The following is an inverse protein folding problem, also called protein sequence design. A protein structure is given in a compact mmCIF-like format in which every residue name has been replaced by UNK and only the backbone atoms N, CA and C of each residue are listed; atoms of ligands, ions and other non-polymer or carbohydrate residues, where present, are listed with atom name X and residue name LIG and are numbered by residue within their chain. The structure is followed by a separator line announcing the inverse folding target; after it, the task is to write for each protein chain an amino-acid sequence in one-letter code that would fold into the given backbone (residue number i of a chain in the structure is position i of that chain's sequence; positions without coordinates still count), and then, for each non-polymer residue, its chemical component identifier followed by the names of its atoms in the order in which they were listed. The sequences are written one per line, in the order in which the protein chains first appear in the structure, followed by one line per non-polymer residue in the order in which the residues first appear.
data_IF_875235780069
#
_entry.id   IF_875235780069
#
_cell.length_a   1.000
_cell.length_b   1.000
_cell.length_c   1.000
_cell.angle_alpha   90.00
_cell.angle_beta   90.00
_cell.angle_gamma   90.00
#
_symmetry.space_group_name_H-M   'P 1'
#
loop_
_entity.id
_entity.type
_entity.pdbx_description
1 polymer ?
#
# COMPACT_ATOMS: atom_id res chain seq x y z
N UNK A 1 -51.62 13.40 44.03
CA UNK A 1 -50.43 13.66 43.63
C UNK A 1 -49.28 12.39 43.93
N UNK A 2 -49.61 10.92 44.91
CA UNK A 2 -49.16 10.09 44.08
C UNK A 2 -49.00 9.51 42.80
N UNK A 3 -50.03 9.26 41.82
CA UNK A 3 -50.45 9.27 40.75
C UNK A 3 -49.60 9.43 39.93
N UNK A 4 -49.57 11.45 40.27
CA UNK A 4 -49.12 11.82 38.97
C UNK A 4 -47.07 11.28 38.90
N UNK A 5 -46.66 10.88 40.17
CA UNK A 5 -45.19 10.55 40.32
C UNK A 5 -44.74 9.42 39.91
N UNK A 6 -45.40 8.64 39.65
CA UNK A 6 -45.59 7.43 38.85
C UNK A 6 -45.20 7.13 37.30
N UNK A 7 -46.31 8.32 36.42
CA UNK A 7 -46.35 8.34 35.67
C UNK A 7 -44.67 9.27 35.25
N UNK A 8 -44.37 9.98 36.05
CA UNK A 8 -42.98 10.49 35.35
C UNK A 8 -41.85 9.74 35.92
N UNK A 9 -41.66 8.75 36.53
CA UNK A 9 -40.83 7.74 37.16
C UNK A 9 -40.82 6.88 35.86
N UNK A 10 -42.08 6.17 34.82
CA UNK A 10 -42.07 5.24 33.90
C UNK A 10 -42.01 6.36 32.99
N UNK A 11 -42.12 7.09 32.88
CA UNK A 11 -41.57 8.15 31.00
C UNK A 11 -40.33 8.54 31.10
N UNK A 12 -39.79 8.69 32.20
CA UNK A 12 -37.83 9.10 32.76
C UNK A 12 -37.12 7.55 32.11
N UNK A 13 -38.08 6.26 32.56
CA UNK A 13 -37.28 4.97 32.50
C UNK A 13 -37.47 4.54 30.48
N UNK A 14 -38.14 4.97 30.41
CA UNK A 14 -38.42 4.74 28.11
C UNK A 14 -37.41 5.84 27.77
N UNK A 15 -37.53 7.04 28.36
CA UNK A 15 -36.62 7.74 27.61
C UNK A 15 -35.07 7.21 27.71
N UNK A 16 -34.48 6.77 29.57
CA UNK A 16 -33.19 6.01 29.20
C UNK A 16 -33.11 5.06 28.74
N UNK A 17 -33.92 4.03 28.42
CA UNK A 17 -33.89 2.68 27.58
C UNK A 17 -33.78 3.22 26.06
N UNK A 18 -34.52 4.12 25.46
CA UNK A 18 -34.39 4.61 23.69
C UNK A 18 -32.77 5.51 23.82
N UNK A 19 -32.65 6.27 24.76
CA UNK A 19 -31.48 6.63 24.95
C UNK A 19 -30.20 5.77 24.80
N UNK A 20 -30.27 4.56 25.68
CA UNK A 20 -29.16 3.63 25.80
C UNK A 20 -29.40 2.69 24.37
N UNK A 21 -30.36 2.40 23.75
CA UNK A 21 -30.65 1.59 22.71
C UNK A 21 -29.67 2.22 21.49
N UNK A 22 -30.04 3.56 21.46
CA UNK A 22 -29.64 4.35 20.26
C UNK A 22 -27.99 4.38 20.34
N UNK A 23 -27.56 4.51 21.60
CA UNK A 23 -26.21 4.65 21.74
C UNK A 23 -25.65 3.57 21.59
N UNK A 24 -26.30 2.41 22.10
CA UNK A 24 -25.60 0.94 21.84
C UNK A 24 -25.25 0.92 20.17
N UNK A 25 -26.41 0.80 19.53
CA UNK A 25 -26.96 0.45 17.93
C UNK A 25 -25.48 1.57 17.57
N UNK A 26 -25.67 2.31 17.60
CA UNK A 26 -24.46 3.91 17.45
C UNK A 26 -22.62 2.64 17.70
N UNK A 27 -22.36 2.60 18.78
CA UNK A 27 -20.62 1.83 19.28
C UNK A 27 -20.89 0.53 18.50
N UNK A 28 -22.15 -0.38 18.81
CA UNK A 28 -22.25 -1.36 16.86
C UNK A 28 -21.60 -1.32 15.93
N UNK A 29 -22.10 0.01 15.44
CA UNK A 29 -22.37 0.36 14.23
C UNK A 29 -20.35 0.76 13.98
N UNK A 30 -20.16 1.53 14.87
CA UNK A 30 -18.71 1.84 14.65
C UNK A 30 -17.75 1.19 14.87
N UNK A 31 -18.18 0.63 15.96
CA UNK A 31 -17.37 -0.98 15.94
C UNK A 31 -16.81 -1.81 14.57
N UNK A 32 -18.28 -1.97 13.95
CA UNK A 32 -17.96 -2.83 12.38
C UNK A 32 -17.84 -1.63 11.84
N UNK A 33 -17.55 -0.71 11.37
CA UNK A 33 -16.79 0.46 10.33
C UNK A 33 -15.13 0.35 10.63
N UNK A 34 -14.95 0.23 12.00
CA UNK A 34 -13.55 -0.05 12.50
C UNK A 34 -12.99 -0.70 12.15
N UNK A 35 -14.03 -2.62 12.41
CA UNK A 35 -13.22 -3.57 11.57
C UNK A 35 -13.50 -3.77 9.99
N UNK A 36 -14.06 -2.79 9.88
CA UNK A 36 -14.33 -3.27 7.83
C UNK A 36 -13.01 -2.47 7.27
N UNK A 37 -12.40 -1.04 8.02
CA UNK A 37 -11.40 -0.28 7.21
C UNK A 37 -10.55 -1.24 7.59
N UNK A 38 -9.92 -1.52 8.84
CA UNK A 38 -8.93 -2.57 9.40
C UNK A 38 -8.36 -3.31 8.34
N UNK A 39 -9.63 -4.29 8.30
CA UNK A 39 -9.51 -5.61 7.51
C UNK A 39 -9.48 -5.14 6.31
N UNK A 40 -9.99 -4.09 5.52
CA UNK A 40 -10.04 -3.81 3.99
C UNK A 40 -8.83 -3.25 3.59
N UNK A 41 -7.74 -2.28 4.51
CA UNK A 41 -6.86 -1.79 4.26
C UNK A 41 -5.59 -3.35 4.35
N UNK A 42 -6.03 -4.11 5.12
CA UNK A 42 -4.58 -5.24 5.42
C UNK A 42 -5.24 -6.32 4.14
N UNK A 43 -6.05 -6.13 3.71
CA UNK A 43 -6.61 -6.67 2.27
C UNK A 43 -6.36 -6.66 1.06
N UNK A 44 -6.03 -5.24 0.91
CA UNK A 44 -5.97 -4.50 -0.11
C UNK A 44 -4.07 -4.80 0.18
N UNK A 45 -3.34 -4.42 1.59
CA UNK A 45 -1.85 -4.49 1.40
C UNK A 45 -1.48 -6.26 0.88
N UNK A 46 -2.07 -7.18 1.77
CA UNK A 46 -1.93 -8.35 1.32
C UNK A 46 -2.11 -8.65 -0.25
N UNK A 47 -3.62 -8.45 -1.26
CA UNK A 47 -3.36 -8.30 -2.56
C UNK A 47 -2.12 -7.77 -3.17
N UNK A 48 -1.88 -6.30 -3.15
CA UNK A 48 -1.02 -6.38 -4.00
C UNK A 48 0.67 -6.57 -3.78
N UNK A 49 1.02 -6.97 -2.60
CA UNK A 49 2.46 -7.96 -2.65
C UNK A 49 1.88 -9.04 -2.95
N UNK A 50 1.14 -9.89 -3.28
CA UNK A 50 0.77 -11.52 -3.94
C UNK A 50 0.82 -10.77 -5.38
N UNK A 51 0.23 -9.76 -5.78
CA UNK A 51 0.32 -9.44 -7.35
C UNK A 51 2.22 -8.94 -7.57
N UNK A 52 2.66 -8.42 -6.22
CA UNK A 52 3.94 -7.96 -7.12
C UNK A 52 4.71 -8.98 -6.99
N UNK A 53 4.70 -10.40 -6.45
CA UNK A 53 5.35 -11.12 -5.87
C UNK A 53 5.09 -11.87 -7.10
N UNK A 54 4.01 -12.10 -7.55
CA UNK A 54 3.55 -13.09 -8.83
C UNK A 54 4.53 -12.43 -10.48
N UNK A 55 4.97 -11.42 -10.08
CA UNK A 55 5.70 -10.89 -11.08
C UNK A 55 7.33 -11.05 -11.30
N UNK A 56 7.94 -11.72 -9.82
CA UNK A 56 9.23 -12.15 -9.71
C UNK A 56 9.30 -11.28 -8.20
N UNK A 57 10.26 -12.16 -7.60
CA UNK A 57 10.97 -11.38 -6.36
C UNK A 57 12.41 -11.78 -6.77
N UNK A 58 13.47 -10.92 -6.31
CA UNK A 58 14.70 -10.82 -6.68
C UNK A 58 15.71 -10.21 -5.18
N UNK A 59 16.45 -10.38 -5.09
CA UNK A 59 17.43 -10.82 -4.11
C UNK A 59 17.29 -9.07 -3.57
N UNK A 60 17.65 -8.11 -4.49
CA UNK A 60 17.90 -6.33 -4.27
C UNK A 60 16.78 -5.85 -5.29
N UNK A 61 16.41 -4.42 -4.72
CA UNK A 61 16.04 -3.73 -5.53
C UNK A 61 16.31 -3.45 -6.87
N UNK A 62 17.69 -3.35 -7.10
CA UNK A 62 17.90 -3.19 -8.37
C UNK A 62 17.83 -4.49 -9.00
N UNK A 63 18.18 -5.34 -8.69
CA UNK A 63 18.08 -6.72 -9.38
C UNK A 63 16.61 -6.73 -9.61
N UNK A 64 15.48 -6.25 -9.04
CA UNK A 64 14.11 -6.09 -9.23
C UNK A 64 14.06 -5.07 -10.43
N UNK A 65 14.22 -3.91 -10.18
CA UNK A 65 14.63 -3.30 -11.31
C UNK A 65 15.17 -3.11 -12.83
N UNK A 66 16.54 -4.07 -12.51
CA UNK A 66 17.12 -4.07 -13.71
C UNK A 66 15.80 -5.12 -14.53
N UNK A 67 15.59 -6.61 -13.53
CA UNK A 67 14.23 -7.30 -14.46
C UNK A 67 13.21 -6.81 -15.21
N UNK A 68 12.83 -5.75 -14.34
CA UNK A 68 11.73 -5.30 -14.85
C UNK A 68 11.69 -4.39 -15.99
N UNK A 69 12.59 -3.68 -16.21
CA UNK A 69 13.08 -2.78 -17.31
C UNK A 69 13.84 -3.56 -18.34
N UNK A 70 14.33 -4.61 -18.45
CA UNK A 70 14.72 -5.30 -19.67
C UNK A 70 14.03 -5.84 -20.85
N UNK A 71 13.13 -5.77 -21.21
CA UNK A 71 12.11 -6.75 -21.94
C UNK A 71 11.89 -5.40 -23.18
N UNK A 72 12.06 -4.30 -22.74
CA UNK A 72 11.90 -3.18 -23.48
C UNK A 72 10.12 -3.09 -24.08
N UNK A 73 9.67 -2.38 -24.53
CA UNK A 73 8.08 -2.25 -24.93
C UNK A 73 7.90 -1.22 -26.63
N UNK A 74 7.09 -1.69 -27.49
CA UNK A 74 6.21 -1.64 -28.47
C UNK A 74 7.13 -1.92 -29.38
N UNK A 75 8.05 -3.29 -29.47
CA UNK A 75 8.64 -4.20 -30.44
C UNK A 75 10.49 -3.24 -30.35
N UNK A 76 10.56 -2.69 -29.60
CA UNK A 76 12.20 -2.54 -29.16
C UNK A 76 12.61 -2.93 -28.04
N UNK A 77 13.61 -3.48 -28.37
CA UNK A 77 14.36 -4.14 -27.52
C UNK A 77 15.88 -2.98 -26.47
N UNK A 78 16.31 -3.70 -25.45
CA UNK A 78 17.10 -2.65 -24.48
C UNK A 78 18.20 -2.77 -24.71
N UNK A 79 18.87 -1.84 -25.56
CA UNK A 79 20.70 -1.87 -25.91
C UNK A 79 21.72 -1.58 -24.38
N UNK A 80 20.72 -1.04 -23.83
CA UNK A 80 21.51 -0.59 -22.22
C UNK A 80 20.52 -0.05 -21.18
N UNK A 81 20.86 -0.66 -19.99
CA UNK A 81 20.14 -0.12 -18.91
C UNK A 81 21.16 0.73 -17.55
N UNK A 82 20.90 1.81 -17.56
CA UNK A 82 21.90 2.12 -16.49
C UNK A 82 21.15 2.60 -15.13
N UNK A 83 21.02 2.15 -14.48
CA UNK A 83 20.50 2.05 -13.06
C UNK A 83 21.39 3.60 -12.85
N UNK A 84 20.59 4.81 -12.23
CA UNK A 84 20.91 6.23 -11.88
C UNK A 84 20.77 6.13 -10.26
N UNK A 85 19.59 5.80 -9.67
CA UNK A 85 19.47 6.00 -8.31
C UNK A 85 18.61 4.46 -7.71
N UNK A 86 18.87 3.94 -6.16
CA UNK A 86 17.79 3.09 -6.01
C UNK A 86 17.81 2.63 -4.70
N UNK A 87 17.02 3.77 -4.24
CA UNK A 87 17.17 3.81 -2.57
C UNK A 87 15.55 4.32 -1.95
N UNK A 88 15.46 4.77 -0.49
CA UNK A 88 14.24 4.48 0.02
C UNK A 88 13.43 5.89 -0.70
N UNK A 89 12.25 5.50 -1.01
CA UNK A 89 11.61 6.90 -1.20
C UNK A 89 11.77 8.09 -0.13
N UNK A 90 11.46 7.73 0.91
CA UNK A 90 11.72 8.99 1.84
C UNK A 90 13.04 9.32 1.93
N UNK A 91 13.48 10.02 1.72
CA UNK A 91 15.28 10.07 2.19
C UNK A 91 15.41 11.05 3.56
N UNK A 92 14.05 11.03 4.34
CA UNK A 92 13.60 11.84 5.71
C UNK A 92 13.10 11.13 6.70
N UNK A 93 13.05 9.71 6.28
CA UNK A 93 12.61 8.17 7.12
C UNK A 93 13.62 8.23 7.89
N UNK A 94 13.52 8.27 9.35
CA UNK A 94 14.69 8.38 10.29
C UNK A 94 16.24 7.04 9.57
N UNK A 95 17.08 7.16 9.66
CA UNK A 95 17.86 5.69 9.46
C UNK A 95 18.14 4.70 10.35
N UNK A 96 17.32 5.22 11.51
CA UNK A 96 17.27 4.32 12.31
C UNK A 96 15.41 3.26 12.39
N UNK A 97 14.39 3.88 11.57
CA UNK A 97 13.58 3.32 10.61
C UNK A 97 14.25 2.72 10.00
N UNK A 98 14.34 1.58 10.34
CA UNK A 98 14.83 0.10 9.40
C UNK A 98 13.54 -0.74 8.81
N UNK A 99 12.80 0.18 8.62
CA UNK A 99 11.64 -0.43 7.89
C UNK A 99 10.83 -0.16 6.70
N UNK A 100 12.12 0.59 6.56
CA UNK A 100 12.34 1.29 5.00
C UNK A 100 11.29 0.09 3.86
N UNK A 101 10.26 -0.18 3.81
CA UNK A 101 9.68 -1.41 2.53
C UNK A 101 9.75 -0.84 1.47
N UNK A 102 9.50 0.64 1.11
CA UNK A 102 9.42 0.69 -0.25
C UNK A 102 10.76 1.67 -0.96
N UNK A 103 11.24 1.20 -2.33
CA UNK A 103 12.45 2.22 -2.34
C UNK A 103 11.71 2.38 -3.54
N UNK A 104 12.24 3.42 -4.16
CA UNK A 104 12.37 4.00 -5.47
C UNK A 104 13.34 3.73 -6.71
N UNK A 105 13.29 3.51 -7.69
CA UNK A 105 14.48 3.31 -8.54
C UNK A 105 14.39 4.16 -9.88
N UNK A 106 15.44 4.50 -10.21
CA UNK A 106 15.46 4.96 -11.81
C UNK A 106 16.60 4.27 -12.40
N UNK A 107 15.79 4.58 -13.80
CA UNK A 107 17.18 3.82 -15.02
C UNK A 107 17.44 4.48 -15.61
N UNK A 108 18.14 5.58 -16.32
CA UNK A 108 18.44 5.41 -17.71
C UNK A 108 18.17 4.30 -18.86
N UNK A 109 17.31 3.81 -19.44
CA UNK A 109 17.29 2.91 -20.46
C UNK A 109 17.16 3.44 -22.49
N UNK A 110 18.32 2.78 -22.53
CA UNK A 110 18.51 3.18 -23.98
C UNK A 110 18.32 1.69 -25.05
N UNK A 111 17.25 1.96 -26.03
CA UNK A 111 16.29 0.90 -26.77
C UNK A 111 17.12 1.12 -28.60
N UNK A 112 17.28 0.06 -28.99
CA UNK A 112 17.47 -0.19 -30.60
C UNK A 112 16.99 0.56 -31.19
N UNK A 113 15.39 0.90 -30.95
CA UNK A 113 14.77 1.62 -31.97
C UNK A 113 14.03 2.84 -31.32
N UNK A 114 13.05 3.43 -32.34
CA UNK A 114 12.04 4.21 -31.24
C UNK A 114 11.32 3.15 -31.41
N UNK A 115 10.09 2.97 -30.06
CA UNK A 115 9.14 1.96 -30.18
C UNK A 115 8.08 2.66 -30.94
N UNK A 116 7.33 1.87 -31.62
CA UNK A 116 5.74 2.73 -32.49
C UNK A 116 5.21 3.49 -32.12
N UNK A 117 4.92 5.06 -32.22
CA UNK A 117 4.15 6.02 -32.04
C UNK A 117 4.74 6.60 -30.57
N UNK A 118 6.33 6.32 -31.02
CA UNK A 118 7.56 7.31 -30.31
C UNK A 118 8.57 7.80 -31.28
N UNK A 119 9.21 9.19 -30.91
CA UNK A 119 10.46 9.80 -31.97
C UNK A 119 11.43 9.71 -30.73
N UNK A 120 11.59 8.99 -29.64
CA UNK A 120 12.76 8.99 -28.79
C UNK A 120 13.05 7.06 -28.72
N UNK A 121 14.33 6.83 -28.48
CA UNK A 121 14.92 5.85 -28.49
C UNK A 121 15.59 5.46 -26.92
N UNK A 122 15.51 6.56 -26.40
CA UNK A 122 15.83 6.72 -25.01
C UNK A 122 15.14 7.67 -23.90
N UNK A 123 15.00 6.68 -22.53
CA UNK A 123 13.99 7.55 -21.57
C UNK A 123 14.32 7.10 -20.27
N UNK A 124 14.05 8.19 -19.27
CA UNK A 124 14.17 7.36 -17.94
C UNK A 124 13.17 6.71 -17.06
N UNK A 125 13.13 5.50 -16.89
CA UNK A 125 12.29 4.56 -16.17
C UNK A 125 12.50 4.90 -15.12
N UNK A 126 11.39 5.06 -14.36
CA UNK A 126 11.12 4.90 -12.26
C UNK A 126 9.92 4.16 -11.89
N UNK A 127 10.25 3.53 -11.07
CA UNK A 127 9.68 2.33 -10.02
C UNK A 127 9.80 2.04 -9.25
N UNK A 128 8.48 1.87 -8.18
CA UNK A 128 8.45 1.60 -6.89
C UNK A 128 8.59 -0.07 -6.42
N UNK A 129 9.54 -0.27 -5.94
CA UNK A 129 9.82 -1.99 -5.12
C UNK A 129 10.07 -1.40 -3.64
N UNK A 130 9.28 -2.61 -3.32
CA UNK A 130 8.96 -3.15 -2.15
C UNK A 130 9.30 -4.39 -1.58
N UNK A 131 9.91 -4.14 -0.47
CA UNK A 131 10.61 -5.30 0.12
C UNK A 131 9.12 -6.26 0.68
N UNK A 132 9.59 -7.72 0.49
CA UNK A 132 9.14 -8.43 0.79
C UNK A 132 9.68 -9.70 1.63
N UNK A 133 8.92 -10.71 2.28
CA UNK A 133 9.86 -11.73 3.12
C UNK A 133 11.11 -11.98 2.30
N UNK A 134 11.01 -12.48 1.16
CA UNK A 134 11.86 -13.17 0.23
C UNK A 134 13.04 -12.72 -0.83
N UNK A 135 12.21 -11.22 -0.73
CA UNK A 135 13.69 -10.01 -1.46
C UNK A 135 12.73 -8.98 -1.95
N UNK A 136 12.76 -8.04 -3.03
CA UNK A 136 12.13 -7.17 -3.53
C UNK A 136 11.56 -7.59 -4.84
N UNK A 137 10.41 -7.00 -4.98
CA UNK A 137 9.23 -7.14 -6.11
C UNK A 137 8.89 -5.85 -6.28
N UNK A 138 8.96 -5.51 -7.58
CA UNK A 138 8.15 -4.11 -8.41
C UNK A 138 6.82 -4.16 -7.90
N UNK A 139 6.37 -3.02 -7.69
CA UNK A 139 4.98 -2.11 -6.97
C UNK A 139 4.75 -1.03 -7.92
N UNK A 140 4.06 -1.32 -9.03
CA UNK A 140 3.07 -0.19 -9.75
C UNK A 140 3.17 0.72 -9.31
N UNK A 141 3.09 2.41 -8.99
CA UNK A 141 2.48 3.69 -8.53
C UNK A 141 1.16 3.37 -8.41
N UNK A 142 0.60 2.99 -9.22
CA UNK A 142 -0.99 2.36 -9.10
C UNK A 142 -1.61 1.65 -7.84
N UNK A 143 -0.72 0.83 -7.31
CA UNK A 143 -1.05 0.24 -6.33
C UNK A 143 -0.87 0.97 -5.06
N UNK A 144 -0.62 2.67 -5.04
CA UNK A 144 -0.01 2.90 -4.03
C UNK A 144 0.56 2.30 -3.15
N UNK A 145 2.12 2.17 -3.57
CA UNK A 145 3.44 1.49 -2.85
C UNK A 145 3.41 1.91 -1.53
N UNK A 146 3.67 3.57 -1.26
CA UNK A 146 3.39 4.28 -0.05
C UNK A 146 2.67 3.79 0.67
N UNK A 147 1.49 3.83 0.95
CA UNK A 147 -0.05 3.17 1.32
C UNK A 147 0.59 2.10 1.66
N UNK A 148 0.74 1.06 0.69
CA UNK A 148 1.03 -0.55 1.12
C UNK A 148 2.20 -0.98 2.01
N UNK A 149 3.22 -0.24 1.83
CA UNK A 149 4.53 0.19 3.10
C UNK A 149 4.01 0.46 4.11
N UNK A 150 3.37 1.32 4.72
CA UNK A 150 2.64 2.18 5.97
C UNK A 150 1.86 0.58 6.51
N UNK A 151 1.16 -0.26 5.50
CA UNK A 151 0.18 -0.95 6.05
C UNK A 151 1.42 -2.49 6.58
N UNK A 152 2.19 -2.59 5.61
CA UNK A 152 2.99 -3.74 6.17
C UNK A 152 4.19 -3.40 7.35
N UNK A 153 4.04 -2.59 7.72
CA UNK A 153 5.14 -1.32 9.08
C UNK A 153 3.48 -1.79 10.26
N UNK A 154 2.26 -1.67 9.93
CA UNK A 154 1.06 -1.57 10.93
C UNK A 154 0.67 -3.14 11.50
N UNK A 155 0.90 -4.15 10.55
CA UNK A 155 0.88 -5.40 10.18
C UNK A 155 1.63 -6.72 10.62
N UNK A 156 3.05 -6.00 10.74
CA UNK A 156 4.14 -6.69 10.57
C UNK A 156 3.98 -7.57 8.91
N UNK A 157 3.52 -7.06 8.18
CA UNK A 157 3.46 -8.16 6.54
C UNK A 157 4.72 -8.55 6.01
N UNK A 158 4.60 -9.45 5.70
CA UNK A 158 6.05 -9.92 5.03
C UNK A 158 7.36 -10.58 5.88
N UNK A 159 7.14 -10.43 7.74
CA UNK A 159 7.95 -10.12 8.67
C UNK A 159 8.43 -9.29 8.97
N UNK A 160 8.10 -8.10 8.38
CA UNK A 160 9.05 -6.66 8.77
C UNK A 160 8.33 -6.41 9.75
N UNK A 161 9.57 -6.38 10.83
CA UNK A 161 9.15 -5.67 12.35
C UNK A 161 8.68 -4.20 12.34
#
# INVERSE_FOLDING_TARGET
MEADARVFSQIDGLFRRRRQQRVLRAALILAALVLLYFGGIYGYATAQIARAKARGVYPTAEAAARATWRDGFGGAEVLRLSLRHCGPNNPHDDPADRRVVVWFCTAQVQLDRAPEGRDWSAYLAGGFFVRVRDGWAWMPEGALPGAVGRIMNLYHLEGIP
#
